data_IF_683730245482
#
_entry.id   IF_683730245482
#
_cell.length_a   1.000
_cell.length_b   1.000
_cell.length_c   1.000
_cell.angle_alpha   90.00
_cell.angle_beta   90.00
_cell.angle_gamma   90.00
#
_symmetry.space_group_name_H-M   'P 1'
#
loop_
_entity.id
_entity.type
_entity.pdbx_description
1 polymer ?
#
# COMPACT_ATOMS: atom_id res chain seq x y z
N UNK A 1 20.38 -5.15 12.49
CA UNK A 1 19.71 -3.55 12.95
C UNK A 1 18.49 -3.90 13.83
N UNK A 2 18.27 -3.23 15.04
CA UNK A 2 16.85 -3.54 15.38
C UNK A 2 16.53 -1.88 15.65
N UNK A 3 14.90 -1.57 15.28
CA UNK A 3 14.26 -0.55 14.84
C UNK A 3 13.38 -0.56 15.96
N UNK A 4 13.43 -0.08 16.80
CA UNK A 4 12.42 0.87 17.41
C UNK A 4 11.62 1.67 17.23
N UNK A 5 10.15 0.71 16.46
CA UNK A 5 9.01 1.61 16.64
C UNK A 5 7.64 1.70 17.37
N UNK A 6 7.13 3.06 17.68
CA UNK A 6 6.00 3.23 18.35
C UNK A 6 5.12 3.01 16.95
N UNK A 7 3.54 3.11 17.74
CA UNK A 7 2.42 3.18 16.93
C UNK A 7 2.71 4.53 16.34
N UNK A 8 2.77 4.95 15.17
CA UNK A 8 3.25 6.27 14.98
C UNK A 8 2.15 6.88 14.15
N UNK A 9 1.06 6.21 13.76
CA UNK A 9 -0.50 6.66 13.19
C UNK A 9 -1.02 6.58 14.19
N UNK A 10 -2.01 7.44 15.15
CA UNK A 10 -3.18 8.13 16.31
C UNK A 10 -3.46 8.49 15.08
N UNK A 11 -4.70 7.20 14.61
CA UNK A 11 -6.36 7.30 13.81
C UNK A 11 -6.56 8.73 13.86
N UNK A 12 -7.19 8.88 13.30
CA UNK A 12 -7.58 10.76 12.94
C UNK A 12 -8.76 10.86 13.66
N UNK A 13 -9.40 10.26 14.58
CA UNK A 13 -10.18 10.64 15.22
C UNK A 13 -9.22 10.75 16.63
N UNK A 14 -8.04 10.47 16.92
CA UNK A 14 -7.11 10.97 18.07
C UNK A 14 -6.51 9.71 18.75
N UNK A 15 -7.40 8.49 18.31
CA UNK A 15 -7.09 7.41 19.29
C UNK A 15 -7.11 5.77 18.54
N UNK A 16 -6.07 5.67 17.74
CA UNK A 16 -5.35 4.37 17.77
C UNK A 16 -5.78 3.69 19.27
N UNK A 17 -6.76 2.72 19.29
CA UNK A 17 -7.72 2.02 20.01
C UNK A 17 -6.91 2.05 21.81
N UNK A 18 -6.13 3.33 21.90
CA UNK A 18 -6.40 3.22 23.26
C UNK A 18 -4.83 2.68 23.87
N UNK A 19 -4.84 1.28 22.88
CA UNK A 19 -3.43 1.00 23.32
C UNK A 19 -2.18 1.27 23.16
N UNK A 20 -1.60 1.49 24.03
CA UNK A 20 -0.21 2.00 24.17
C UNK A 20 0.50 0.91 23.89
N UNK A 21 1.63 0.61 22.28
CA UNK A 21 2.05 -0.51 22.42
C UNK A 21 3.71 -0.04 22.03
N UNK A 22 4.82 -0.46 21.98
CA UNK A 22 6.17 -0.70 21.99
C UNK A 22 6.77 -1.81 20.90
N UNK A 23 6.14 -1.79 20.00
CA UNK A 23 7.03 -2.13 18.68
C UNK A 23 8.64 -2.47 17.93
N UNK A 24 9.05 -3.70 17.86
CA UNK A 24 10.37 -3.56 17.45
C UNK A 24 10.29 -4.67 16.08
N UNK A 25 11.52 -3.82 15.11
CA UNK A 25 11.57 -4.35 13.80
C UNK A 25 12.82 -4.84 14.56
N UNK A 26 12.97 -5.89 13.67
CA UNK A 26 14.13 -7.13 13.31
C UNK A 26 15.02 -7.17 12.12
N UNK A 27 15.71 -7.61 12.07
CA UNK A 27 16.45 -8.05 10.60
C UNK A 27 16.97 -9.72 10.75
N UNK A 28 16.41 -9.90 10.11
CA UNK A 28 16.87 -11.47 9.77
C UNK A 28 18.65 -11.64 8.96
N UNK A 29 19.24 -12.49 9.72
CA UNK A 29 20.70 -12.25 9.64
C UNK A 29 20.71 -13.36 8.21
N UNK A 30 19.81 -13.82 7.99
CA UNK A 30 20.43 -14.87 6.26
C UNK A 30 19.54 -14.49 5.22
N UNK A 31 18.43 -13.27 5.16
CA UNK A 31 18.19 -13.13 3.93
C UNK A 31 17.55 -11.25 4.08
N UNK A 32 18.35 -11.10 4.85
CA UNK A 32 17.99 -9.50 5.58
C UNK A 32 17.22 -8.83 5.29
N UNK A 33 15.98 -9.57 5.35
CA UNK A 33 14.09 -9.16 5.69
C UNK A 33 14.12 -8.72 6.79
N UNK A 34 13.35 -7.41 6.90
CA UNK A 34 13.17 -6.45 8.09
C UNK A 34 11.68 -6.99 8.41
N UNK A 35 11.51 -7.15 9.65
CA UNK A 35 10.10 -7.73 10.08
C UNK A 35 9.60 -7.32 11.79
N UNK A 36 8.73 -7.13 11.69
CA UNK A 36 8.28 -6.96 13.81
C UNK A 36 8.51 -8.12 13.90
N UNK A 37 8.91 -8.34 15.33
CA UNK A 37 9.40 -9.15 16.47
C UNK A 37 9.39 -8.56 17.75
N UNK A 38 8.17 -9.02 18.75
CA UNK A 38 6.89 -9.61 18.50
C UNK A 38 6.54 -9.01 17.71
N UNK A 39 5.01 -9.59 16.62
CA UNK A 39 3.90 -9.01 16.32
C UNK A 39 2.85 -9.22 16.93
N UNK A 40 1.48 -8.61 16.64
CA UNK A 40 0.66 -9.03 17.64
C UNK A 40 -0.01 -10.02 16.43
N UNK A 41 -0.93 -10.93 17.13
CA UNK A 41 -1.42 -12.42 16.74
C UNK A 41 -2.28 -11.97 15.36
N UNK A 42 -2.11 -12.54 13.97
CA UNK A 42 -3.16 -12.47 13.46
C UNK A 42 -4.41 -12.55 13.11
N UNK A 43 -5.12 -12.92 13.92
CA UNK A 43 -6.62 -12.94 14.44
C UNK A 43 -6.93 -11.61 15.19
N UNK A 44 -5.67 -11.08 15.64
CA UNK A 44 -5.88 -9.73 16.78
C UNK A 44 -5.67 -8.28 15.96
N UNK A 45 -4.93 -8.60 14.75
CA UNK A 45 -4.37 -7.38 13.91
C UNK A 45 -5.78 -6.25 13.61
N UNK A 46 -7.35 -6.95 13.28
CA UNK A 46 -7.79 -6.35 12.97
C UNK A 46 -8.41 -5.16 14.19
N UNK A 47 -7.88 -5.50 15.64
CA UNK A 47 -8.41 -4.28 16.54
C UNK A 47 -7.45 -2.92 16.34
N UNK A 48 -6.56 -2.97 15.47
CA UNK A 48 -5.77 -1.72 15.03
C UNK A 48 -5.81 -1.22 13.84
N UNK A 49 -7.18 -1.85 13.39
CA UNK A 49 -7.31 -0.86 12.06
C UNK A 49 -8.84 -0.56 12.48
N UNK A 50 -8.94 1.11 12.41
CA UNK A 50 -10.25 1.45 13.28
C UNK A 50 -10.75 2.09 11.73
N UNK A 51 -12.23 2.66 11.82
CA UNK A 51 -13.17 2.94 10.64
C UNK A 51 -12.45 4.23 10.16
N UNK A 52 -11.38 5.08 10.54
CA UNK A 52 -10.84 5.65 10.29
C UNK A 52 -9.44 5.53 9.46
N UNK A 53 -9.46 4.39 9.30
CA UNK A 53 -7.92 3.68 8.97
C UNK A 53 -7.97 3.91 7.27
N UNK A 54 -7.20 4.91 6.69
CA UNK A 54 -6.79 5.54 5.48
C UNK A 54 -7.58 5.06 4.22
N UNK A 55 -7.10 3.37 4.01
CA UNK A 55 -7.93 2.84 3.26
C UNK A 55 -9.41 2.16 3.44
N UNK A 56 -9.52 2.02 4.69
CA UNK A 56 -11.03 1.75 5.02
C UNK A 56 -11.98 2.37 5.19
N UNK A 57 -11.38 3.68 4.65
CA UNK A 57 -12.24 5.20 5.15
C UNK A 57 -13.02 5.34 5.10
N UNK A 58 -14.54 5.31 5.15
CA UNK A 58 -16.12 5.23 4.98
C UNK A 58 -16.46 7.14 4.39
N UNK A 59 -15.25 7.51 5.40
CA UNK A 59 -15.91 9.00 5.63
C UNK A 59 -14.88 10.31 5.07
N UNK A 60 -15.38 10.92 3.92
CA UNK A 60 -14.14 12.03 3.82
C UNK A 60 -14.34 12.89 3.73
N UNK A 61 -15.38 13.55 4.99
CA UNK A 61 -15.49 15.13 5.47
C UNK A 61 -14.24 15.53 6.11
N UNK A 62 -14.26 16.53 5.41
CA UNK A 62 -13.30 17.20 5.81
C UNK A 62 -13.51 18.99 6.32
N UNK A 63 -15.12 19.56 5.73
CA UNK A 63 -15.56 20.09 5.90
C UNK A 63 -14.78 21.10 4.58
N UNK A 64 -14.16 22.39 4.63
CA UNK A 64 -14.18 22.75 2.98
C UNK A 64 -13.15 22.45 2.50
N UNK A 65 -12.87 21.55 3.08
CA UNK A 65 -11.57 20.97 2.29
C UNK A 65 -11.49 19.24 1.66
N UNK A 66 -12.94 19.18 2.01
CA UNK A 66 -13.78 17.44 1.48
C UNK A 66 -13.07 18.00 -0.56
N UNK A 67 -13.39 18.70 -1.03
CA UNK A 67 -13.33 18.58 -2.54
C UNK A 67 -11.88 18.37 -2.80
N UNK A 68 -10.65 19.27 -2.25
CA UNK A 68 -9.36 19.06 -1.98
C UNK A 68 -8.98 17.42 -1.76
N UNK A 69 -9.39 17.00 -0.94
CA UNK A 69 -8.86 15.86 -0.18
C UNK A 69 -9.51 14.45 -1.63
N UNK A 70 -10.63 14.97 -2.20
CA UNK A 70 -11.78 13.95 -2.93
C UNK A 70 -10.90 14.05 -4.37
N UNK A 71 -10.53 15.17 -4.43
CA UNK A 71 -9.12 15.10 -5.94
C UNK A 71 -8.08 14.76 -5.74
N UNK A 72 -7.24 14.59 -4.24
CA UNK A 72 -6.06 14.06 -4.31
C UNK A 72 -6.21 12.64 -4.29
N UNK A 73 -7.19 12.15 -3.74
CA UNK A 73 -7.39 10.33 -3.86
C UNK A 73 -7.80 10.18 -5.50
N UNK A 74 -8.61 10.72 -6.13
CA UNK A 74 -9.29 10.53 -7.64
C UNK A 74 -7.77 11.14 -8.67
N UNK A 75 -6.89 12.04 -8.01
CA UNK A 75 -5.31 11.96 -9.01
C UNK A 75 -4.58 10.59 -8.15
N UNK A 76 -4.33 9.96 -7.21
CA UNK A 76 -3.82 9.15 -6.70
C UNK A 76 -4.28 7.87 -7.73
N UNK A 77 -5.34 7.72 -7.69
CA UNK A 77 -6.22 6.08 -8.45
C UNK A 77 -5.56 6.47 -9.87
N UNK A 78 -6.23 7.79 -10.54
CA UNK A 78 -5.07 8.21 -12.09
C UNK A 78 -3.96 7.54 -12.46
N UNK A 79 -3.18 7.97 -11.09
CA UNK A 79 -1.71 7.23 -11.07
C UNK A 79 -1.06 6.27 -10.94
N UNK A 80 -2.35 5.18 -10.16
CA UNK A 80 -2.31 3.47 -9.93
C UNK A 80 -2.73 3.02 -11.47
N UNK A 81 -3.61 3.84 -12.44
CA UNK A 81 -4.31 3.17 -13.54
C UNK A 81 -3.40 3.88 -14.86
N UNK A 82 -2.92 4.95 -14.65
CA UNK A 82 -1.66 5.01 -15.46
C UNK A 82 -0.45 4.39 -15.74
N UNK A 83 -0.03 4.28 -13.90
CA UNK A 83 1.01 3.21 -14.40
C UNK A 83 0.57 2.06 -15.08
N UNK A 84 -0.13 1.39 -14.58
CA UNK A 84 -0.94 0.18 -14.85
C UNK A 84 -0.69 0.14 -16.40
N UNK A 85 -1.89 1.07 -17.20
CA UNK A 85 -1.60 1.48 -18.35
C UNK A 85 -0.42 1.28 -19.01
N UNK A 86 0.94 1.25 -18.54
CA UNK A 86 2.52 1.30 -19.48
C UNK A 86 2.65 -0.21 -19.61
N UNK A 87 2.24 -0.62 -18.94
CA UNK A 87 2.42 -2.43 -19.04
C UNK A 87 1.84 -3.37 -19.34
N UNK A 88 -0.20 -3.57 -19.01
CA UNK A 88 -0.92 -4.10 -19.85
C UNK A 88 -2.21 -3.26 -20.20
N UNK A 89 -2.64 -3.47 -21.37
CA UNK A 89 -3.70 -2.65 -22.23
C UNK A 89 -5.06 -3.75 -21.22
N UNK A 90 -5.91 -2.69 -20.60
CA UNK A 90 -7.18 -3.56 -20.32
C UNK A 90 -8.41 -2.92 -21.03
N UNK A 91 -9.55 -4.13 -21.57
CA UNK A 91 -10.23 -3.82 -22.09
C UNK A 91 -11.81 -5.03 -21.10
N UNK A 92 -12.48 -4.89 -22.01
CA UNK A 92 -14.05 -5.33 -21.23
C UNK A 92 -13.74 -7.07 -21.09
N UNK A 93 -13.12 -7.41 -21.76
CA UNK A 93 -12.59 -9.02 -21.77
C UNK A 93 -11.87 -9.60 -20.33
N UNK A 94 -10.67 -8.21 -19.86
CA UNK A 94 -9.94 -8.47 -19.24
C UNK A 94 -10.43 -8.62 -17.68
N UNK A 95 -9.25 -9.39 -16.86
CA UNK A 95 -9.56 -9.29 -15.38
C UNK A 95 -9.16 -9.22 -14.62
N UNK A 96 -9.58 -8.24 -13.63
CA UNK A 96 -8.29 -7.61 -12.86
C UNK A 96 -8.51 -8.11 -11.32
N UNK A 97 -7.31 -8.08 -10.44
CA UNK A 97 -7.69 -8.88 -9.14
C UNK A 97 -6.66 -7.85 -8.18
N UNK A 98 -7.43 -7.06 -7.38
CA UNK A 98 -6.31 -5.94 -6.08
C UNK A 98 -6.82 -6.83 -5.21
N UNK A 99 -5.61 -7.38 -4.55
CA UNK A 99 -5.33 -7.65 -3.07
C UNK A 99 -5.12 -6.33 -2.13
N UNK A 100 -5.96 -6.77 -1.32
CA UNK A 100 -5.97 -5.53 -0.12
C UNK A 100 -6.70 -4.28 -1.09
N UNK A 101 -7.61 -4.18 -1.75
CA UNK A 101 -8.48 -3.27 -2.40
C UNK A 101 -9.01 -2.19 -1.44
N UNK A 102 -9.12 -2.25 0.13
CA UNK A 102 -9.71 -1.71 0.78
C UNK A 102 -11.02 -1.11 -0.32
N UNK A 103 -11.37 0.49 0.32
CA UNK A 103 -12.40 1.05 -0.42
C UNK A 103 -13.05 0.85 -1.95
N UNK A 104 -11.79 0.14 -2.71
CA UNK A 104 -11.95 -0.49 -4.17
C UNK A 104 -12.23 0.51 -4.97
N UNK A 105 -11.42 2.36 -4.74
CA UNK A 105 -11.61 3.01 -5.45
C UNK A 105 -10.85 3.02 -7.06
N UNK A 106 -9.74 2.13 -6.73
CA UNK A 106 -9.22 1.83 -7.74
C UNK A 106 -9.36 1.33 -8.69
N UNK A 107 -10.24 0.20 -8.28
CA UNK A 107 -10.91 -1.05 -9.02
C UNK A 107 -12.30 -0.46 -10.17
N UNK A 108 -12.85 0.62 -8.94
CA UNK A 108 -14.44 0.95 -9.81
C UNK A 108 -13.94 2.56 -11.08
N UNK A 109 -12.39 3.11 -10.62
CA UNK A 109 -12.02 3.21 -11.67
C UNK A 109 -11.30 2.63 -13.04
N UNK A 110 -10.26 1.64 -12.73
CA UNK A 110 -10.48 0.51 -14.15
C UNK A 110 -11.69 0.05 -14.48
N UNK A 111 -12.70 -0.57 -13.69
CA UNK A 111 -13.57 -0.80 -14.51
C UNK A 111 -14.43 0.51 -15.10
N UNK A 112 -14.21 1.64 -14.68
CA UNK A 112 -15.07 2.59 -15.32
C UNK A 112 -14.03 3.41 -16.57
N UNK A 113 -12.92 3.05 -16.67
CA UNK A 113 -12.37 3.15 -17.65
C UNK A 113 -12.05 2.25 -19.17
N UNK A 114 -12.35 1.20 -18.65
CA UNK A 114 -11.94 0.13 -19.58
C UNK A 114 -12.67 -0.80 -19.85
N UNK A 115 -13.67 -0.72 -18.58
CA UNK A 115 -14.90 -2.31 -18.79
C UNK A 115 -14.09 -3.57 -17.97
N UNK A 116 -13.34 -3.74 -17.69
CA UNK A 116 -12.41 -4.56 -16.78
C UNK A 116 -13.40 -5.45 -16.23
N UNK A 117 -13.60 -6.59 -15.98
CA UNK A 117 -14.04 -7.50 -14.52
C UNK A 117 -13.43 -7.21 -13.33
N UNK A 118 -13.54 -6.45 -12.38
CA UNK A 118 -13.05 -6.02 -11.19
C UNK A 118 -13.41 -6.63 -10.36
N UNK A 119 -11.85 -7.47 -9.43
CA UNK A 119 -12.52 -7.82 -8.52
C UNK A 119 -11.63 -7.46 -6.92
N UNK A 120 -12.12 -7.58 -5.95
CA UNK A 120 -11.54 -6.70 -4.88
C UNK A 120 -11.31 -8.17 -3.77
N UNK A 121 -10.08 -7.93 -3.30
CA UNK A 121 -10.22 -9.03 -1.62
C UNK A 121 -9.48 -7.94 -0.79
N UNK A 122 -10.22 -7.85 0.25
CA UNK A 122 -9.87 -7.43 1.47
C UNK A 122 -10.27 -8.12 2.71
N UNK A 123 -9.47 -7.90 3.85
CA UNK A 123 -10.03 -8.39 4.87
C UNK A 123 -11.23 -7.53 5.81
N UNK A 124 -11.35 -6.92 5.37
CA UNK A 124 -12.30 -5.85 6.48
C UNK A 124 -13.62 -6.03 4.97
N UNK A 125 -14.76 -6.19 5.69
CA UNK A 125 -16.09 -5.93 4.75
C UNK A 125 -16.30 -4.61 5.02
N UNK A 126 -16.46 -4.54 3.11
CA UNK A 126 -16.49 -3.07 2.75
C UNK A 126 -18.05 -3.01 1.67
N UNK A 127 -18.25 -4.14 1.66
CA UNK A 127 -19.45 -4.23 0.61
C UNK A 127 -20.88 -3.38 0.74
N UNK A 128 -21.07 -2.90 2.01
CA UNK A 128 -21.73 -2.17 2.11
C UNK A 128 -21.47 -0.35 1.38
N UNK A 129 -20.30 0.09 0.76
CA UNK A 129 -19.57 0.93 -0.03
C UNK A 129 -20.98 0.61 -1.12
N UNK A 130 -21.70 1.97 -1.95
CA UNK A 130 -22.09 2.11 -2.81
C UNK A 130 -21.89 1.73 -4.33
N UNK A 131 -19.95 1.98 -4.36
CA UNK A 131 -19.73 1.92 -5.85
C UNK A 131 -19.19 0.33 -5.44
N UNK A 132 -19.78 -0.74 -4.20
CA UNK A 132 -18.97 -1.75 -4.72
C UNK A 132 -19.31 -2.89 -4.82
N UNK A 133 -20.64 -2.32 -5.58
CA UNK A 133 -21.92 -3.24 -5.93
C UNK A 133 -21.29 -3.62 -7.95
N UNK A 134 -20.57 -2.38 -8.19
CA UNK A 134 -19.59 -3.27 -9.49
C UNK A 134 -18.45 -3.80 -10.03
N UNK A 135 -18.13 -4.66 -8.39
CA UNK A 135 -16.94 -4.96 -8.12
C UNK A 135 -17.14 -6.19 -7.40
N UNK A 136 -16.41 -7.98 -7.73
CA UNK A 136 -16.55 -8.64 -7.27
C UNK A 136 -15.89 -8.69 -5.87
N UNK A 137 -16.56 -8.13 -4.74
CA UNK A 137 -16.16 -8.09 -3.42
C UNK A 137 -15.86 -9.11 -3.01
N UNK A 138 -14.59 -9.50 -2.29
CA UNK A 138 -14.36 -10.62 -1.39
C UNK A 138 -14.29 -10.57 -0.33
N UNK A 139 -14.32 -10.60 1.02
CA UNK A 139 -13.83 -10.08 1.95
C UNK A 139 -13.20 -11.38 2.82
N UNK A 140 -11.94 -11.48 3.03
CA UNK A 140 -10.98 -12.48 3.83
C UNK A 140 -9.93 -11.82 3.08
N UNK A 141 -9.01 -13.41 3.91
CA UNK A 141 -7.67 -13.12 3.50
C UNK A 141 -7.47 -13.48 2.00
N UNK A 142 -6.37 -13.16 1.21
CA UNK A 142 -6.17 -14.10 0.03
C UNK A 142 -5.65 -15.69 0.17
N UNK A 143 -5.04 -16.18 0.98
CA UNK A 143 -5.55 -17.37 1.22
C UNK A 143 -6.17 -18.25 1.02
N UNK A 144 -7.54 -17.76 1.91
CA UNK A 144 -8.37 -17.95 2.12
C UNK A 144 -9.57 -17.93 0.41
N UNK A 145 -8.95 -17.30 -0.70
CA UNK A 145 -9.73 -17.58 -1.66
C UNK A 145 -9.58 -18.50 -2.84
N UNK A 146 -10.14 -18.91 -3.83
CA UNK A 146 -10.10 -19.70 -4.76
C UNK A 146 -10.78 -18.85 -6.23
N UNK A 147 -9.96 -18.86 -7.25
CA UNK A 147 -10.51 -18.76 -8.32
C UNK A 147 -10.65 -19.50 -9.13
N UNK A 148 -11.17 -19.65 -10.34
CA UNK A 148 -11.62 -20.63 -12.01
C UNK A 148 -10.77 -20.17 -12.59
N UNK A 149 -10.51 -18.42 -12.76
CA UNK A 149 -10.04 -18.02 -13.94
C UNK A 149 -8.99 -17.10 -13.85
N UNK A 150 -8.03 -16.94 -14.30
CA UNK A 150 -6.62 -16.68 -14.09
C UNK A 150 -6.91 -15.01 -14.31
N UNK A 151 -6.16 -13.90 -13.51
CA UNK A 151 -6.32 -12.68 -13.84
C UNK A 151 -5.26 -11.81 -14.76
N UNK A 152 -5.74 -11.04 -16.00
CA UNK A 152 -4.72 -10.09 -16.63
C UNK A 152 -3.91 -9.54 -15.85
N UNK A 153 -4.41 -9.22 -14.56
CA UNK A 153 -3.84 -8.16 -13.86
C UNK A 153 -3.73 -8.38 -12.53
N UNK A 154 -2.84 -8.30 -11.44
CA UNK A 154 -3.01 -8.34 -10.01
C UNK A 154 -2.32 -7.23 -9.81
N UNK A 155 -2.81 -6.63 -8.68
CA UNK A 155 -2.38 -5.36 -8.13
C UNK A 155 -2.54 -5.35 -6.55
N UNK A 156 -1.06 -4.95 -5.64
CA UNK A 156 -0.76 -4.74 -4.10
C UNK A 156 -0.44 -3.42 -4.05
N UNK A 157 -1.29 -2.69 -3.62
CA UNK A 157 -0.97 -1.16 -3.25
C UNK A 157 -1.34 -1.53 -1.86
N UNK A 158 0.25 -1.05 -1.24
CA UNK A 158 0.23 -1.32 0.25
C UNK A 158 -0.22 -2.15 1.00
N UNK A 159 0.02 -3.08 0.18
CA UNK A 159 -0.47 -4.44 0.92
C UNK A 159 0.61 -5.68 1.41
N UNK A 160 1.26 -6.04 0.48
CA UNK A 160 2.11 -6.81 1.29
C UNK A 160 3.24 -6.83 2.47
N UNK A 161 3.40 -5.46 2.38
CA UNK A 161 4.13 -5.24 4.13
C UNK A 161 3.28 -5.33 5.01
N UNK A 162 1.88 -5.41 4.91
CA UNK A 162 0.69 -5.77 5.93
C UNK A 162 0.33 -7.17 6.39
N UNK A 163 0.99 -8.09 5.19
CA UNK A 163 0.76 -9.78 4.91
C UNK A 163 1.41 -9.90 6.31
N UNK A 164 0.74 -11.18 6.74
CA UNK A 164 1.84 -12.47 7.70
C UNK A 164 2.03 -13.46 6.94
N UNK A 165 2.36 -13.34 5.87
CA UNK A 165 2.81 -14.72 5.56
C UNK A 165 2.99 -14.29 3.94
N UNK A 166 3.66 -12.83 3.35
CA UNK A 166 3.70 -12.50 1.79
C UNK A 166 3.99 -13.50 1.09
N UNK A 167 5.65 -14.67 1.65
CA UNK A 167 5.80 -15.04 0.31
C UNK A 167 4.52 -15.93 -0.38
N UNK A 168 3.78 -16.83 0.71
CA UNK A 168 2.79 -17.59 0.28
C UNK A 168 1.42 -17.06 -0.52
N UNK A 169 1.71 -15.62 -0.18
CA UNK A 169 0.43 -14.85 -1.25
C UNK A 169 0.57 -14.35 -2.38
N UNK A 170 2.14 -14.50 -2.41
CA UNK A 170 2.84 -13.93 -3.95
C UNK A 170 2.85 -15.61 -4.76
N UNK A 171 3.09 -16.32 -4.04
CA UNK A 171 3.10 -18.13 -4.44
C UNK A 171 1.49 -17.92 -4.91
N UNK A 172 1.25 -18.02 -4.39
CA UNK A 172 -0.75 -18.13 -4.48
C UNK A 172 -1.04 -16.82 -5.72
N UNK A 173 -1.01 -15.51 -5.69
CA UNK A 173 -1.48 -14.89 -6.92
C UNK A 173 -0.48 -15.36 -8.13
N UNK A 174 0.89 -15.69 -7.93
CA UNK A 174 1.53 -15.96 -9.40
C UNK A 174 0.75 -17.31 -9.82
N UNK A 175 -0.21 -18.26 -8.95
CA UNK A 175 -1.02 -18.74 -10.18
C UNK A 175 -2.17 -18.53 -10.36
N UNK A 176 -2.60 -17.66 -9.43
CA UNK A 176 -3.94 -16.50 -10.28
C UNK A 176 -3.52 -15.80 -11.88
N UNK A 177 -2.32 -15.15 -11.89
CA UNK A 177 -1.79 -14.79 -12.89
C UNK A 177 -1.95 -15.70 -14.53
N UNK A 178 -2.52 -14.78 -15.27
CA UNK A 178 -2.26 -15.46 -16.34
C UNK A 178 -0.95 -15.05 -16.95
N UNK A 179 -1.12 -16.40 -18.01
CA UNK A 179 0.65 -16.36 -18.61
C UNK A 179 1.44 -15.34 -18.97
N UNK A 180 0.49 -14.24 -19.88
CA UNK A 180 0.85 -12.97 -20.36
C UNK A 180 0.57 -11.92 -19.05
N UNK A 181 -0.32 -12.38 -17.80
CA UNK A 181 -0.43 -11.64 -17.14
C UNK A 181 0.73 -10.42 -16.26
N UNK A 182 -0.01 -9.22 -15.92
CA UNK A 182 1.41 -8.56 -14.91
C UNK A 182 0.97 -9.02 -13.40
N UNK A 183 1.68 -8.10 -12.49
CA UNK A 183 1.51 -8.12 -11.04
C UNK A 183 2.21 -7.44 -11.01
N UNK A 184 1.27 -5.95 -10.22
CA UNK A 184 1.80 -4.77 -9.80
C UNK A 184 2.06 -4.39 -8.11
N UNK A 185 3.06 -4.32 -7.54
CA UNK A 185 3.01 -4.39 -6.13
C UNK A 185 4.22 -3.29 -5.82
N UNK A 186 3.47 -2.20 -5.04
CA UNK A 186 3.87 -1.06 -4.46
C UNK A 186 4.02 -1.36 -2.85
N UNK A 187 4.87 -0.71 -2.14
CA UNK A 187 5.26 -1.10 -1.15
C UNK A 187 6.23 0.58 -0.34
N UNK A 188 6.19 0.46 0.93
CA UNK A 188 6.89 1.37 1.38
C UNK A 188 8.62 0.88 1.28
N UNK A 189 9.47 1.88 1.03
CA UNK A 189 11.11 1.57 0.86
C UNK A 189 11.51 1.72 1.64
N UNK A 190 12.50 0.63 2.14
CA UNK A 190 12.90 0.92 3.81
C UNK A 190 14.42 1.32 3.73
N UNK A 191 14.86 1.24 2.36
CA UNK A 191 16.41 2.13 2.21
C UNK A 191 15.82 3.11 1.26
N UNK A 192 15.23 4.02 1.29
CA UNK A 192 14.65 5.04 0.97
C UNK A 192 15.36 6.54 1.49
N UNK A 193 15.72 7.45 0.99
CA UNK A 193 15.82 9.18 1.43
C UNK A 193 15.26 9.10 3.22
N UNK A 194 13.97 9.21 2.71
CA UNK A 194 12.46 9.33 3.76
C UNK A 194 13.04 8.60 5.08
N UNK A 195 13.41 7.10 4.82
CA UNK A 195 13.71 6.49 6.31
C UNK A 195 15.06 6.98 6.76
N UNK A 196 16.56 7.51 5.49
CA UNK A 196 17.70 8.20 5.99
C UNK A 196 16.87 8.76 6.92
N UNK A 197 16.49 9.76 6.63
CA UNK A 197 15.69 11.77 7.49
C UNK A 197 15.30 10.97 8.67
N UNK A 198 14.01 10.05 8.64
CA UNK A 198 13.37 9.71 9.98
C UNK A 198 13.95 8.96 10.97
N UNK A 199 14.64 7.99 10.43
CA UNK A 199 14.64 6.64 11.24
C UNK A 199 13.72 5.55 11.69
N UNK A 200 13.51 6.39 13.06
CA UNK A 200 12.74 5.45 13.63
C UNK A 200 11.40 5.89 14.28
N UNK A 201 11.40 7.53 13.02
CA UNK A 201 10.00 8.03 13.07
C UNK A 201 9.37 8.01 12.21
N UNK A 202 10.30 7.67 10.93
CA UNK A 202 9.62 7.16 9.54
C UNK A 202 8.34 6.51 9.19
N UNK A 203 7.20 7.51 8.46
CA UNK A 203 6.03 6.98 9.05
C UNK A 203 6.15 5.44 7.96
N UNK A 204 6.64 5.22 7.18
CA UNK A 204 6.78 3.67 7.07
C UNK A 204 6.80 2.21 7.64
N UNK A 205 7.36 3.08 9.07
CA UNK A 205 7.08 2.27 10.01
C UNK A 205 5.95 1.63 10.48
N UNK A 206 4.94 1.96 10.66
CA UNK A 206 3.05 2.42 10.75
C UNK A 206 3.42 0.87 11.56
N UNK A 207 3.51 0.78 12.48
CA UNK A 207 3.36 -0.37 13.53
C UNK A 207 2.22 -0.06 14.18
N UNK A 208 1.17 -1.19 14.79
CA UNK A 208 1.87 -2.53 14.45
C UNK A 208 1.36 -3.05 13.04
N UNK A 209 0.58 -2.25 12.28
CA UNK A 209 0.11 -2.39 10.93
C UNK A 209 1.24 -3.14 9.68
N UNK A 210 2.12 -2.92 9.65
CA UNK A 210 3.17 -2.85 8.80
C UNK A 210 4.14 -3.94 9.15
N UNK A 211 4.24 -5.90 9.38
CA UNK A 211 4.74 -6.72 9.58
C UNK A 211 5.78 -6.75 8.64
N UNK A 212 6.20 -6.62 7.71
CA UNK A 212 7.30 -6.49 7.27
C UNK A 212 7.73 -5.30 6.38
N UNK A 213 8.69 -5.04 6.25
CA UNK A 213 9.86 -4.04 5.70
C UNK A 213 10.64 -4.16 4.45
N UNK A 214 10.00 -3.54 3.40
CA UNK A 214 11.27 -4.10 2.08
C UNK A 214 12.13 -3.35 1.75
N UNK A 215 13.25 -3.07 1.44
CA UNK A 215 14.53 -2.88 0.76
C UNK A 215 14.36 -3.56 -0.55
N UNK A 216 14.54 -2.77 -1.68
CA UNK A 216 14.98 -3.26 -2.87
C UNK A 216 15.43 -4.55 -2.76
N UNK A 217 16.35 -5.19 -2.74
CA UNK A 217 16.73 -6.12 -2.98
C UNK A 217 15.98 -7.51 -2.18
N UNK A 218 15.37 -7.10 -0.72
CA UNK A 218 14.61 -7.97 0.19
C UNK A 218 13.05 -8.19 -0.99
N UNK A 219 12.60 -7.34 -1.70
CA UNK A 219 11.58 -7.43 -2.15
C UNK A 219 11.85 -7.75 -3.56
N UNK A 220 12.70 -7.27 -3.81
CA UNK A 220 12.89 -8.76 -5.68
C UNK A 220 13.53 -10.01 -5.24
N UNK A 221 14.22 -10.40 -4.22
CA UNK A 221 14.11 -11.83 -3.43
C UNK A 221 13.26 -12.48 -3.31
N UNK A 222 12.23 -11.56 -3.15
CA UNK A 222 10.70 -12.35 -2.21
C UNK A 222 10.01 -12.94 -3.62
N UNK A 223 10.00 -11.79 -4.35
CA UNK A 223 9.12 -12.25 -5.82
C UNK A 223 9.72 -13.07 -6.41
N UNK A 224 11.38 -13.12 -6.75
CA UNK A 224 11.36 -14.31 -7.50
C UNK A 224 11.87 -15.13 -7.01
N UNK A 225 11.61 -15.77 -5.30
CA UNK A 225 11.35 -16.90 -4.81
C UNK A 225 9.81 -17.42 -4.61
N UNK A 226 9.28 -16.79 -5.14
CA UNK A 226 7.52 -16.47 -5.62
C UNK A 226 6.91 -17.38 -7.08
N UNK A 227 8.41 -17.57 -7.39
CA UNK A 227 8.21 -17.65 -9.37
C UNK A 227 7.75 -16.61 -10.27
N UNK A 228 7.95 -15.51 -9.88
CA UNK A 228 7.61 -14.47 -10.46
C UNK A 228 8.85 -13.88 -11.27
N UNK A 229 9.26 -13.35 -12.25
CA UNK A 229 9.93 -12.89 -13.23
C UNK A 229 9.93 -11.22 -13.35
N UNK A 230 10.75 -10.59 -12.87
CA UNK A 230 10.71 -8.92 -12.56
C UNK A 230 10.72 -8.47 -14.23
N UNK A 231 9.75 -7.98 -14.55
CA UNK A 231 9.95 -6.83 -15.72
C UNK A 231 10.51 -5.53 -15.43
N UNK A 232 10.11 -4.95 -14.67
CA UNK A 232 10.69 -3.34 -14.29
C UNK A 232 10.44 -3.45 -12.79
N UNK A 233 11.81 -2.32 -12.15
CA UNK A 233 11.34 -2.11 -10.82
C UNK A 233 12.11 -0.52 -11.44
N UNK A 234 10.54 -0.18 -9.92
CA UNK A 234 10.99 1.40 -9.97
C UNK A 234 11.09 2.14 -8.84
N UNK A 235 11.98 2.95 -8.53
CA UNK A 235 12.47 3.49 -7.51
C UNK A 235 11.43 4.63 -7.04
N UNK A 236 10.31 4.46 -7.36
CA UNK A 236 9.02 5.07 -6.62
C UNK A 236 7.90 4.72 -7.18
N UNK A 237 6.16 5.36 -6.78
CA UNK A 237 5.35 4.38 -6.82
C UNK A 237 4.43 5.44 -6.72
N UNK A 238 3.16 5.11 -7.33
CA UNK A 238 1.63 5.52 -7.59
C UNK A 238 1.45 6.70 -6.60
N UNK A 239 1.54 6.19 -5.35
CA UNK A 239 1.76 6.82 -3.55
C UNK A 239 2.88 8.62 -3.48
N UNK A 240 2.14 9.30 -3.24
CA UNK A 240 2.52 10.45 -3.16
C UNK A 240 3.88 10.41 -2.13
N UNK A 241 5.28 10.46 -2.56
CA UNK A 241 6.35 10.75 -1.76
C UNK A 241 6.19 11.81 -0.41
N UNK A 242 5.77 13.00 -1.02
CA UNK A 242 5.80 13.74 0.06
C UNK A 242 4.58 13.65 0.99
N UNK A 243 3.77 12.66 0.92
CA UNK A 243 3.09 12.12 2.61
C UNK A 243 4.31 11.97 3.40
N UNK A 244 5.01 11.40 3.12
CA UNK A 244 6.04 10.50 4.05
C UNK A 244 7.22 11.45 4.77
N UNK A 245 7.59 12.51 3.65
CA UNK A 245 8.25 13.64 4.00
C UNK A 245 7.48 15.07 5.24
N UNK A 246 6.17 14.80 4.84
CA UNK A 246 5.37 15.75 5.65
C UNK A 246 5.04 15.13 7.03
N UNK A 247 4.80 13.74 6.40
CA UNK A 247 4.92 13.28 7.94
C UNK A 247 5.40 13.01 8.95
N UNK A 248 6.74 12.51 8.51
CA UNK A 248 8.43 12.54 8.88
C UNK A 248 8.07 13.74 9.38
N UNK A 249 8.42 14.66 9.03
CA UNK A 249 8.55 16.08 9.59
C UNK A 249 7.70 16.50 10.43
N UNK A 250 5.97 16.19 10.71
CA UNK A 250 5.42 16.30 11.52
C UNK A 250 5.88 15.47 12.87
N UNK A 251 6.25 14.38 12.94
CA UNK A 251 6.14 13.21 13.68
C UNK A 251 8.08 13.14 14.63
N UNK A 252 8.25 14.34 13.72
CA UNK A 252 9.66 15.02 14.50
C UNK A 252 9.22 16.06 15.39
N UNK A 253 8.35 16.87 15.05
CA UNK A 253 8.17 18.17 15.58
C UNK A 253 7.38 17.79 16.33
N UNK A 254 6.05 16.93 16.66
CA UNK A 254 5.24 16.30 17.77
C UNK A 254 5.61 15.68 18.77
N UNK A 255 7.24 15.18 18.62
CA UNK A 255 8.02 14.23 19.61
C UNK A 255 7.25 13.43 19.75
N UNK A 256 6.43 12.20 18.61
CA UNK A 256 5.71 11.21 18.57
C UNK A 256 4.59 11.05 18.74
N UNK A 257 3.76 12.20 19.27
CA UNK A 257 2.42 12.43 19.37
C UNK A 257 2.13 12.31 17.93
N UNK A 258 0.56 11.39 17.56
CA UNK A 258 -0.26 10.74 16.41
C UNK A 258 -0.28 12.14 15.75
N UNK A 259 -0.23 11.91 14.00
CA UNK A 259 -0.98 13.47 13.10
C UNK A 259 -2.37 13.03 13.33
N UNK A 260 -2.99 14.18 13.37
CA UNK A 260 -4.31 14.03 13.18
C UNK A 260 -4.50 14.86 11.59
N UNK A 261 -5.30 13.47 11.20
CA UNK A 261 -5.00 13.99 9.59
C UNK A 261 -6.57 15.31 9.30
N UNK A 262 -7.07 15.05 9.79
CA UNK A 262 -8.47 16.26 9.66
C UNK A 262 -7.41 17.77 10.12
N UNK A 263 -6.80 18.13 11.03
CA UNK A 263 -6.21 19.22 11.01
C UNK A 263 -4.62 19.54 10.04
N UNK A 264 -4.36 18.18 9.67
CA UNK A 264 -3.10 17.77 8.76
C UNK A 264 -3.46 18.06 6.90
N UNK A 265 -4.66 18.15 6.75
CA UNK A 265 -5.14 18.57 5.38
C UNK A 265 -4.67 19.68 5.16
N UNK A 266 -4.97 20.53 5.39
CA UNK A 266 -4.61 22.44 4.72
C UNK A 266 -2.85 22.74 5.09
N UNK A 267 -2.23 22.11 5.59
CA UNK A 267 -0.48 22.22 6.22
C UNK A 267 -0.40 21.08 5.07
N UNK A 268 -0.70 19.91 5.15
CA UNK A 268 -0.13 18.88 3.81
C UNK A 268 -0.39 19.46 2.20
N UNK A 269 -1.58 20.06 2.05
CA UNK A 269 -1.63 20.54 0.25
C UNK A 269 -0.98 21.81 0.35
N UNK A 270 -0.80 23.03 1.69
CA UNK A 270 0.18 23.74 1.05
C UNK A 270 1.83 23.60 1.29
N UNK A 271 2.13 22.77 1.82
CA UNK A 271 3.62 22.36 1.78
C UNK A 271 3.81 21.42 0.35
N UNK A 272 2.84 20.63 0.50
CA UNK A 272 2.60 20.04 -1.39
C UNK A 272 3.16 20.90 -2.45
N UNK A 273 2.20 22.37 -2.64
CA UNK A 273 2.21 23.30 -2.71
C UNK A 273 3.66 23.56 -3.35
N UNK A 274 4.36 24.19 -2.27
CA UNK A 274 5.91 24.47 -1.85
C UNK A 274 6.88 23.79 -2.62
N UNK A 275 6.71 22.15 -2.27
CA UNK A 275 7.53 21.31 -2.54
C UNK A 275 7.41 21.09 -4.10
N UNK A 276 6.27 21.52 -5.01
CA UNK A 276 6.31 20.90 -6.06
C UNK A 276 7.11 21.15 -6.74
N UNK A 277 8.06 22.30 -7.16
CA UNK A 277 9.30 22.41 -7.52
C UNK A 277 10.16 21.18 -7.88
N UNK A 278 10.61 20.54 -6.68
CA UNK A 278 11.65 19.63 -6.19
C UNK A 278 10.61 17.83 -6.07
N UNK A 279 9.90 17.94 -6.04
CA UNK A 279 8.60 16.57 -6.36
C UNK A 279 8.87 16.67 -7.96
N UNK A 280 8.92 17.20 -8.76
CA UNK A 280 8.95 16.90 -10.36
C UNK A 280 10.30 15.74 -10.46
N UNK A 281 10.66 15.88 -9.54
CA UNK A 281 12.38 14.80 -9.54
C UNK A 281 11.75 13.56 -8.41
N UNK A 282 10.45 13.13 -8.07
CA UNK A 282 10.47 12.23 -7.58
C UNK A 282 10.69 10.77 -7.61
N UNK A 283 10.71 10.35 -9.30
CA UNK A 283 11.08 9.15 -10.20
C UNK A 283 12.36 8.98 -9.94
N UNK A 284 13.58 10.11 -9.90
CA UNK A 284 14.85 10.14 -9.61
C UNK A 284 15.37 9.95 -8.63
N UNK A 285 14.73 10.32 -7.47
CA UNK A 285 15.14 10.82 -5.98
C UNK A 285 15.23 9.74 -4.67
N UNK A 286 14.29 8.40 -5.35
CA UNK A 286 14.16 7.48 -4.36
C UNK A 286 13.37 7.91 -3.07
N UNK A 287 12.52 8.60 -2.97
CA UNK A 287 12.01 9.35 -1.50
C UNK A 287 11.63 8.53 -0.89
N UNK A 288 10.59 7.54 -1.55
CA UNK A 288 9.52 6.61 -0.09
C UNK A 288 9.62 5.11 -0.46
N UNK A 289 9.19 5.47 -1.78
CA UNK A 289 7.92 4.14 -2.41
C UNK A 289 9.36 3.83 -3.01
N UNK A 290 9.17 2.24 -3.65
CA UNK A 290 8.74 0.98 -5.06
C UNK A 290 7.77 0.41 -5.35
N UNK A 291 7.98 0.03 -6.35
CA UNK A 291 7.27 0.08 -7.38
C UNK A 291 7.82 -1.61 -7.96
N UNK A 292 7.62 -2.58 -8.13
CA UNK A 292 7.70 -3.70 -8.64
C UNK A 292 6.62 -4.21 -9.18
N UNK A 293 7.21 -4.38 -11.19
CA UNK A 293 6.18 -5.10 -12.47
C UNK A 293 6.69 -6.34 -12.11
N UNK A 294 6.32 -7.58 -12.24
CA UNK A 294 6.27 -8.56 -12.68
C UNK A 294 5.54 -9.73 -13.19
N UNK A 295 5.85 -10.40 -13.86
CA UNK A 295 4.83 -11.41 -14.84
C UNK A 295 5.01 -13.19 -14.48
N UNK A 296 4.63 -14.20 -15.02
CA UNK A 296 4.96 -15.32 -14.57
C UNK A 296 6.54 -15.98 -15.36
N UNK A 297 6.86 -16.55 -14.72
CA UNK A 297 8.21 -17.09 -15.38
C UNK A 297 8.02 -18.33 -16.11
N UNK A 298 8.85 -17.97 -17.54
CA UNK A 298 8.23 -18.62 -18.32
C UNK A 298 8.61 -20.10 -18.19
N UNK A 299 7.93 -20.95 -18.49
CA UNK A 299 8.86 -22.11 -18.52
C UNK A 299 9.86 -22.39 -19.77
N UNK A 300 10.92 -22.64 -18.71
CA UNK A 300 12.52 -22.80 -19.55
C UNK A 300 12.57 -24.36 -20.42
#
# INVERSE_FOLDING_TARGET
MRLDARDAFHGCAGRLTGKPGRFRFVRCDDCALVYQNPRIAADRIADWYDDEYIAHRRKSDFGLLTPLYRWAMDRHDRRKAALVGCYVALDASSRVLDLGCGAGTFLARIQATTGAHATGVDFKDLSDLPWMNAIDFRCGRPREQRFDRPFDLITLWHFLEHDYEPQATLTQARDWLATDGRMVIEVPRLDSVSFRLFGNRWPGLQAPQHTVLYSRDTLLAMVERAGLEVIEWLPWGAFPAYFYLFAGVAFKLLRGRGLDLGRAVGPYFAGEALAAPLLVYEKQLNLAMQTVVVGRRGAR
#
